data_IF_113449869261
#
_entry.id   IF_113449869261
#
_cell.length_a   1.000
_cell.length_b   1.000
_cell.length_c   1.000
_cell.angle_alpha   90.00
_cell.angle_beta   90.00
_cell.angle_gamma   90.00
#
_symmetry.space_group_name_H-M   'P 1'
#
loop_
_entity.id
_entity.type
_entity.pdbx_description
1 polymer ?
#
# COMPACT_ATOMS: atom_id res chain seq x y z
N UNK A 1 48.20 -51.46 -12.33
CA UNK A 1 48.27 -50.15 -12.32
C UNK A 1 46.11 -49.93 -12.54
N UNK A 2 46.25 -48.66 -11.00
CA UNK A 2 44.80 -48.21 -10.79
C UNK A 2 43.74 -48.69 -11.49
N UNK A 3 42.61 -49.38 -10.62
CA UNK A 3 41.30 -49.16 -11.21
C UNK A 3 40.66 -48.20 -10.09
N UNK A 4 40.10 -47.10 -11.51
CA UNK A 4 39.75 -46.01 -11.09
C UNK A 4 37.87 -46.21 -11.12
N UNK A 5 37.55 -46.38 -9.72
CA UNK A 5 36.32 -46.79 -9.50
C UNK A 5 35.23 -45.00 -9.36
N UNK A 6 34.41 -44.72 -10.43
CA UNK A 6 33.79 -43.64 -10.36
C UNK A 6 32.51 -43.78 -9.99
N UNK A 7 32.28 -43.03 -8.51
CA UNK A 7 31.04 -43.44 -8.13
C UNK A 7 30.27 -42.14 -8.94
N UNK A 8 29.69 -42.16 -9.22
CA UNK A 8 28.05 -41.54 -9.61
C UNK A 8 27.70 -41.37 -8.42
N UNK A 9 27.63 -39.74 -8.12
CA UNK A 9 26.41 -39.69 -6.62
C UNK A 9 25.37 -39.01 -7.31
N UNK A 10 24.35 -39.33 -7.06
CA UNK A 10 22.93 -38.97 -7.55
C UNK A 10 22.64 -37.53 -6.26
N UNK A 11 22.71 -36.24 -6.85
CA UNK A 11 22.28 -35.59 -6.02
C UNK A 11 20.79 -35.03 -5.88
N UNK A 12 19.86 -36.20 -5.01
CA UNK A 12 18.44 -36.11 -5.01
C UNK A 12 17.97 -34.51 -4.66
N UNK A 13 18.10 -33.20 -5.72
CA UNK A 13 17.28 -32.44 -4.79
C UNK A 13 16.00 -32.31 -4.41
N UNK A 14 15.70 -32.76 -3.00
CA UNK A 14 14.89 -32.44 -2.50
C UNK A 14 13.71 -31.12 -2.42
N UNK A 15 13.55 -30.98 -3.25
CA UNK A 15 12.48 -29.45 -3.28
C UNK A 15 11.59 -29.52 -2.07
N UNK A 16 12.21 -28.87 -0.82
CA UNK A 16 11.19 -28.18 0.22
C UNK A 16 9.69 -27.96 0.16
N UNK A 17 8.89 -28.26 -0.37
CA UNK A 17 7.89 -27.52 -0.79
C UNK A 17 7.34 -26.37 0.78
N UNK A 18 7.97 -25.39 0.09
CA UNK A 18 6.87 -24.11 0.45
C UNK A 18 5.53 -23.89 0.91
N UNK A 19 5.09 -24.91 1.61
CA UNK A 19 3.55 -24.74 1.94
C UNK A 19 3.12 -23.27 2.59
N UNK A 20 2.72 -22.84 1.72
CA UNK A 20 2.32 -21.04 1.94
C UNK A 20 1.01 -21.20 3.26
N UNK A 21 0.65 -22.33 3.60
CA UNK A 21 -0.01 -22.01 4.43
C UNK A 21 -1.44 -22.23 4.05
N UNK A 22 -1.96 -21.25 2.66
CA UNK A 22 -3.07 -21.16 2.22
C UNK A 22 -3.48 -22.11 1.70
N UNK A 23 -4.99 -22.15 2.34
CA UNK A 23 -5.73 -23.51 1.58
C UNK A 23 -6.79 -22.83 0.71
N UNK A 24 -7.19 -22.12 0.95
CA UNK A 24 -8.31 -21.39 -0.27
C UNK A 24 -7.78 -20.27 -0.22
N UNK A 25 -8.23 -19.72 -1.65
CA UNK A 25 -8.71 -18.52 -2.27
C UNK A 25 -9.99 -18.01 -2.17
N UNK A 26 -11.02 -17.26 -1.95
CA UNK A 26 -11.87 -16.77 -2.96
C UNK A 26 -11.88 -15.24 -3.32
N UNK A 27 -12.20 -15.08 -4.96
CA UNK A 27 -12.02 -14.21 -5.24
C UNK A 27 -13.92 -13.56 -5.10
N UNK A 28 -14.19 -12.73 -4.32
CA UNK A 28 -15.93 -12.00 -4.13
C UNK A 28 -15.74 -11.07 -5.21
N UNK A 29 -14.83 -10.27 -5.49
CA UNK A 29 -15.06 -9.29 -6.90
C UNK A 29 -14.01 -9.14 -7.65
N UNK A 30 -14.52 -8.28 -9.23
CA UNK A 30 -13.71 -7.60 -9.97
C UNK A 30 -14.36 -7.16 -10.40
N UNK A 31 -13.48 -5.84 -10.71
CA UNK A 31 -14.17 -4.55 -11.23
C UNK A 31 -12.91 -3.23 -11.98
N UNK A 32 -13.32 -2.72 -13.12
CA UNK A 32 -12.70 -1.99 -13.64
C UNK A 32 -12.11 -0.88 -12.00
N UNK A 33 -10.99 -0.31 -12.49
CA UNK A 33 -10.24 1.07 -11.72
C UNK A 33 -10.04 2.17 -12.22
N UNK A 34 -10.67 3.08 -11.40
CA UNK A 34 -10.76 4.21 -12.03
C UNK A 34 -11.80 4.44 -13.57
N UNK A 35 -13.01 4.25 -13.55
CA UNK A 35 -14.08 3.69 -14.58
C UNK A 35 -13.66 3.07 -15.94
N UNK A 36 -12.19 2.57 -15.76
CA UNK A 36 -11.84 2.16 -16.90
C UNK A 36 -10.60 2.72 -17.50
N UNK A 37 -10.59 3.72 -17.05
CA UNK A 37 -9.29 4.93 -17.30
C UNK A 37 -8.17 3.94 -17.73
N UNK A 38 -7.55 4.31 -19.27
CA UNK A 38 -6.03 3.53 -19.47
C UNK A 38 -5.14 4.77 -18.63
N UNK A 39 -4.06 3.71 -18.33
CA UNK A 39 -2.33 4.57 -18.22
C UNK A 39 -1.25 4.29 -18.98
N UNK A 40 -0.93 5.38 -19.44
CA UNK A 40 0.26 5.41 -20.67
C UNK A 40 0.07 3.97 -21.71
N UNK A 41 1.06 2.98 -21.91
CA UNK A 41 1.00 2.42 -22.73
C UNK A 41 0.71 0.84 -22.11
N UNK A 42 0.80 1.41 -20.64
CA UNK A 42 0.05 -0.59 -19.82
C UNK A 42 -1.60 -0.21 -20.18
N UNK A 43 -2.35 0.51 -20.03
CA UNK A 43 -3.64 0.31 -20.38
C UNK A 43 -4.30 0.10 -19.05
N UNK A 44 -5.71 -0.39 -19.35
CA UNK A 44 -6.54 0.04 -18.13
C UNK A 44 -6.02 -0.85 -17.45
N UNK A 45 -6.56 -0.77 -15.68
CA UNK A 45 -6.65 -1.54 -14.62
C UNK A 45 -7.50 -2.46 -14.52
N UNK A 46 -8.02 -3.18 -13.11
CA UNK A 46 -8.56 -4.19 -12.88
C UNK A 46 -8.42 -3.91 -11.13
N UNK A 47 -9.68 -3.80 -10.05
CA UNK A 47 -9.22 -4.47 -8.50
C UNK A 47 -9.83 -5.62 -8.78
N UNK A 48 -9.14 -6.47 -8.26
CA UNK A 48 -9.37 -8.27 -7.85
C UNK A 48 -9.36 -8.00 -6.14
N UNK A 49 -10.53 -8.29 -5.34
CA UNK A 49 -10.56 -8.28 -4.38
C UNK A 49 -11.26 -9.45 -3.92
N UNK A 50 -11.20 -10.08 -2.81
CA UNK A 50 -11.70 -10.94 -2.30
C UNK A 50 -10.99 -11.34 -0.65
N UNK A 51 -10.70 -13.10 -0.11
CA UNK A 51 -9.66 -13.44 0.97
C UNK A 51 -9.34 -14.37 0.81
N UNK A 52 -8.22 -14.74 1.36
CA UNK A 52 -7.54 -16.21 1.26
C UNK A 52 -7.39 -16.98 2.59
N UNK A 53 -7.83 -18.16 2.80
CA UNK A 53 -7.80 -18.57 4.19
C UNK A 53 -6.52 -19.71 4.27
N UNK A 54 -6.14 -20.06 5.84
CA UNK A 54 -4.96 -20.84 5.64
C UNK A 54 -5.02 -21.29 7.28
N UNK A 55 -4.38 -22.20 7.54
CA UNK A 55 -4.14 -23.13 8.57
C UNK A 55 -2.38 -22.91 8.66
N UNK A 56 -2.68 -22.50 10.01
CA UNK A 56 -0.81 -22.63 11.09
C UNK A 56 -0.92 -23.58 12.10
N UNK A 57 0.70 -23.82 11.43
CA UNK A 57 1.04 -25.49 12.46
C UNK A 57 1.42 -24.37 13.84
N UNK A 58 1.06 -24.83 15.66
CA UNK A 58 1.07 -24.15 16.33
C UNK A 58 2.53 -24.79 16.99
N UNK A 59 3.52 -26.01 16.11
CA UNK A 59 4.94 -26.51 16.64
C UNK A 59 5.42 -26.65 15.44
N UNK A 60 5.40 -26.03 14.20
CA UNK A 60 5.77 -25.57 12.95
C UNK A 60 6.97 -24.33 13.50
N UNK A 61 8.44 -24.89 12.82
CA UNK A 61 9.43 -24.18 13.43
C UNK A 61 9.14 -22.76 12.84
N UNK A 62 8.60 -22.71 11.12
CA UNK A 62 8.66 -21.16 10.62
C UNK A 62 7.44 -20.36 11.69
N UNK A 63 6.11 -21.00 11.99
CA UNK A 63 5.29 -20.55 13.07
C UNK A 63 5.25 -20.55 14.66
N UNK A 64 6.34 -20.41 14.95
CA UNK A 64 7.02 -20.55 16.26
C UNK A 64 7.05 -18.66 16.93
N UNK A 65 7.16 -17.78 16.13
CA UNK A 65 7.64 -16.82 16.39
C UNK A 65 5.95 -16.13 16.25
N UNK A 66 5.06 -16.57 16.24
CA UNK A 66 4.03 -16.01 16.41
C UNK A 66 2.90 -15.89 18.08
N UNK A 67 3.18 -14.98 18.98
CA UNK A 67 2.47 -15.05 19.76
C UNK A 67 1.35 -15.78 19.63
N UNK A 68 1.35 -16.24 21.11
CA UNK A 68 -0.12 -17.09 21.85
C UNK A 68 -0.41 -17.91 20.71
N UNK A 69 0.18 -18.56 19.45
CA UNK A 69 -0.43 -19.49 18.31
C UNK A 69 -0.39 -21.01 19.11
N UNK A 70 -0.14 -21.06 20.35
CA UNK A 70 -0.29 -22.65 21.06
C UNK A 70 -1.62 -22.60 21.74
N UNK A 71 -2.28 -21.76 22.00
CA UNK A 71 -3.20 -20.74 22.83
C UNK A 71 -4.48 -20.83 21.74
N UNK A 72 -4.21 -20.91 20.37
CA UNK A 72 -5.35 -20.66 19.71
C UNK A 72 -6.06 -21.82 19.55
N UNK A 73 -7.99 -21.95 19.09
CA UNK A 73 -8.17 -22.60 18.80
C UNK A 73 -8.06 -23.40 17.61
N UNK A 74 -7.75 -25.16 17.57
CA UNK A 74 -7.75 -25.67 16.58
C UNK A 74 -8.71 -26.50 15.87
N UNK A 75 -8.44 -26.51 14.65
CA UNK A 75 -9.58 -27.53 13.80
C UNK A 75 -9.56 -29.09 14.16
N UNK A 76 -10.30 -29.97 13.61
CA UNK A 76 -9.78 -31.26 13.33
C UNK A 76 -8.33 -31.95 13.11
N UNK A 77 -8.19 -30.91 12.52
CA UNK A 77 -6.58 -31.64 12.04
C UNK A 77 -5.80 -30.94 13.08
N UNK A 78 -5.84 -30.40 13.81
CA UNK A 78 -4.99 -29.49 15.36
C UNK A 78 -4.22 -28.44 14.52
N UNK A 79 -5.21 -27.79 13.06
CA UNK A 79 -4.00 -26.83 12.99
C UNK A 79 -5.37 -25.43 13.36
N UNK A 80 -4.55 -24.45 13.09
CA UNK A 80 -5.19 -22.96 13.49
C UNK A 80 -5.48 -22.47 12.39
N UNK A 81 -6.85 -22.17 12.18
CA UNK A 81 -7.20 -21.63 10.84
C UNK A 81 -7.50 -19.76 10.84
N UNK A 82 -6.80 -19.47 10.07
CA UNK A 82 -7.04 -17.98 9.28
C UNK A 82 -7.41 -17.87 8.34
N UNK A 83 -7.91 -16.01 8.27
CA UNK A 83 -8.29 -15.69 7.28
C UNK A 83 -8.31 -14.18 7.22
N UNK A 84 -7.82 -13.61 5.84
CA UNK A 84 -7.56 -12.22 5.93
C UNK A 84 -8.22 -11.82 4.30
N UNK A 85 -8.56 -10.54 4.07
CA UNK A 85 -8.82 -10.04 2.83
C UNK A 85 -7.46 -9.53 2.18
N UNK A 86 -7.56 -9.91 0.77
CA UNK A 86 -6.38 -9.17 -0.33
C UNK A 86 -7.17 -7.93 -1.19
N UNK A 87 -6.56 -7.16 -1.60
CA UNK A 87 -6.93 -5.87 -2.85
C UNK A 87 -5.59 -5.86 -3.97
N UNK A 88 -5.94 -6.37 -5.10
CA UNK A 88 -5.06 -6.47 -5.62
C UNK A 88 -5.13 -5.39 -7.12
N UNK A 89 -4.44 -4.72 -6.79
CA UNK A 89 -4.60 -3.45 -8.56
C UNK A 89 -3.44 -3.93 -9.78
N UNK A 90 -4.26 -4.63 -10.67
CA UNK A 90 -3.54 -4.84 -11.79
C UNK A 90 -3.46 -4.39 -13.31
N UNK A 91 -2.90 -4.47 -14.35
CA UNK A 91 -3.06 -4.02 -15.42
C UNK A 91 -4.38 -5.36 -16.09
N UNK A 92 -4.85 -4.86 -16.55
CA UNK A 92 -6.33 -6.23 -17.36
C UNK A 92 -4.91 -6.73 -18.37
N UNK A 93 -4.59 -6.44 -18.97
CA UNK A 93 -3.36 -6.97 -19.89
C UNK A 93 -2.37 -7.13 -19.02
N UNK A 94 -1.79 -8.50 -18.37
CA UNK A 94 -0.69 -8.88 -17.39
C UNK A 94 0.39 -8.94 -18.19
N UNK A 95 0.40 -9.25 -19.83
CA UNK A 95 1.66 -9.27 -20.90
C UNK A 95 2.35 -7.57 -20.53
N UNK A 96 1.14 -6.76 -20.34
CA UNK A 96 1.99 -5.72 -20.53
C UNK A 96 2.35 -4.75 -18.80
N UNK A 97 2.43 -5.86 -18.03
CA UNK A 97 3.24 -5.62 -16.89
C UNK A 97 4.22 -5.84 -16.56
N UNK A 98 5.37 -5.15 -15.72
CA UNK A 98 6.64 -4.93 -15.54
C UNK A 98 7.08 -6.46 -14.62
N UNK A 99 5.90 -7.04 -14.49
CA UNK A 99 6.55 -8.53 -13.15
C UNK A 99 6.29 -8.16 -11.63
N UNK A 100 6.75 -7.16 -11.74
CA UNK A 100 7.64 -6.66 -10.09
C UNK A 100 5.73 -6.36 -9.32
N UNK A 101 5.46 -6.76 -7.60
CA UNK A 101 4.37 -6.66 -7.17
C UNK A 101 5.20 -5.51 -6.55
N UNK A 102 3.90 -4.57 -6.11
CA UNK A 102 4.46 -3.44 -5.22
C UNK A 102 3.09 -4.09 -3.92
N UNK A 103 4.01 -4.16 -3.18
CA UNK A 103 3.40 -4.31 -2.16
C UNK A 103 3.21 -3.53 -0.98
N UNK A 104 2.05 -3.08 -0.65
CA UNK A 104 1.61 -2.07 0.72
C UNK A 104 1.44 -3.07 2.30
N UNK A 105 2.15 -2.92 3.35
CA UNK A 105 2.42 -3.55 4.16
C UNK A 105 1.32 -3.07 4.71
N UNK A 106 0.11 -3.59 5.17
CA UNK A 106 -0.78 -3.03 5.79
C UNK A 106 -0.52 -2.63 7.53
N UNK A 107 0.04 -1.84 8.12
CA UNK A 107 0.55 -1.44 9.10
C UNK A 107 -0.92 -0.50 10.13
N UNK A 108 -1.87 -1.56 10.40
CA UNK A 108 -2.98 -1.26 11.35
C UNK A 108 -3.82 -0.14 10.04
N UNK A 109 -4.68 -0.76 9.57
CA UNK A 109 -5.15 0.60 8.56
C UNK A 109 -5.79 -0.01 7.52
N UNK A 110 -7.55 0.30 6.83
CA UNK A 110 -8.20 0.15 5.63
C UNK A 110 -7.10 0.51 4.56
N UNK A 111 -7.85 0.70 3.36
CA UNK A 111 -7.64 1.04 2.23
C UNK A 111 -7.97 2.79 2.25
N UNK A 112 -7.77 3.78 3.48
CA UNK A 112 -8.34 5.03 3.75
C UNK A 112 -7.51 6.10 2.75
N UNK A 113 -8.24 6.75 1.81
CA UNK A 113 -7.70 8.20 1.07
C UNK A 113 -8.15 8.94 2.04
N UNK A 114 -6.81 9.23 2.80
CA UNK A 114 -7.55 10.53 3.90
C UNK A 114 -7.68 11.93 2.75
N UNK A 115 -7.66 13.09 3.24
CA UNK A 115 -8.02 14.28 2.74
C UNK A 115 -7.00 14.46 2.47
N UNK A 116 -5.67 14.99 2.73
CA UNK A 116 -4.68 15.15 2.51
C UNK A 116 -4.04 14.39 1.24
N UNK A 117 -4.40 13.23 0.86
CA UNK A 117 -4.11 12.68 -0.92
C UNK A 117 -4.95 12.96 -1.47
N UNK A 118 -6.68 12.87 -1.25
CA UNK A 118 -7.71 13.15 -2.11
C UNK A 118 -7.57 14.99 -2.31
N UNK A 119 -6.90 15.25 -2.22
CA UNK A 119 -7.21 17.45 -2.12
C UNK A 119 -5.68 17.26 -1.96
N UNK A 120 -4.53 17.13 -2.56
CA UNK A 120 -3.33 17.06 -2.34
C UNK A 120 -2.60 18.56 -2.45
N UNK A 121 -2.09 19.39 -1.56
CA UNK A 121 -1.10 20.53 -1.98
C UNK A 121 0.25 20.21 -2.17
N UNK A 122 0.87 18.98 -2.24
CA UNK A 122 2.15 18.71 -2.13
C UNK A 122 2.06 16.84 -2.68
N UNK A 123 3.28 16.60 -2.89
CA UNK A 123 3.76 15.30 -3.17
C UNK A 123 4.31 14.97 -1.48
N UNK A 124 3.22 13.50 -0.87
CA UNK A 124 3.72 13.03 0.49
C UNK A 124 4.31 11.54 -0.02
N UNK A 125 5.73 11.31 0.83
CA UNK A 125 6.23 10.32 0.51
C UNK A 125 6.67 9.95 1.62
N UNK A 126 6.71 8.19 1.66
CA UNK A 126 6.74 7.10 3.04
C UNK A 126 8.10 6.93 3.70
N UNK A 127 8.84 8.12 2.94
CA UNK A 127 10.24 8.49 3.64
C UNK A 127 10.63 9.44 3.87
N UNK A 128 11.31 10.12 4.73
CA UNK A 128 12.51 11.33 4.35
C UNK A 128 13.64 11.14 5.34
N UNK A 129 15.21 11.92 4.63
CA UNK A 129 16.01 11.64 4.57
C UNK A 129 16.49 12.97 6.11
N UNK A 130 17.46 11.86 6.77
CA UNK A 130 17.97 12.74 7.93
C UNK A 130 18.37 13.95 7.60
N UNK A 131 18.17 15.64 8.10
CA UNK A 131 19.13 16.64 7.82
C UNK A 131 20.52 16.47 8.21
N UNK A 132 21.12 17.23 8.01
CA UNK A 132 22.87 17.44 8.60
C UNK A 132 22.77 17.69 10.17
N UNK A 133 22.25 18.55 10.20
CA UNK A 133 21.72 19.21 12.30
C UNK A 133 21.27 17.79 13.00
N UNK A 134 20.48 17.15 12.17
CA UNK A 134 20.08 15.62 12.99
C UNK A 134 20.78 14.49 12.80
N UNK A 135 22.07 14.81 12.43
CA UNK A 135 23.18 13.71 12.81
C UNK A 135 22.91 12.35 11.19
N UNK A 136 24.11 11.53 10.98
CA UNK A 136 23.70 11.01 9.88
C UNK A 136 23.14 11.32 9.03
N UNK A 137 23.55 12.51 8.47
CA UNK A 137 23.14 13.29 7.17
C UNK A 137 22.64 12.42 5.70
N UNK A 138 21.52 12.29 5.28
CA UNK A 138 21.23 10.84 4.18
C UNK A 138 20.70 9.80 4.28
N UNK A 139 20.46 9.83 5.73
CA UNK A 139 20.21 8.32 6.13
C UNK A 139 18.67 8.43 6.28
N UNK A 140 17.99 7.46 6.29
CA UNK A 140 16.36 7.16 6.45
C UNK A 140 16.11 7.29 7.92
N UNK A 141 15.49 8.47 7.90
CA UNK A 141 14.31 9.16 9.24
C UNK A 141 13.40 7.93 9.79
N UNK A 142 13.64 7.02 10.37
CA UNK A 142 12.65 5.95 10.25
C UNK A 142 11.09 6.32 10.85
N UNK A 143 10.34 6.33 9.93
CA UNK A 143 8.67 6.34 10.89
C UNK A 143 8.48 7.83 9.98
N UNK A 144 9.64 8.68 9.52
CA UNK A 144 8.55 9.83 9.11
C UNK A 144 9.17 10.27 7.63
N UNK A 145 7.89 10.72 6.87
CA UNK A 145 7.40 10.55 5.46
C UNK A 145 8.01 12.16 5.11
N UNK A 146 8.49 12.42 4.01
CA UNK A 146 8.52 13.67 3.22
C UNK A 146 7.43 14.59 2.91
N UNK A 147 7.50 15.43 3.15
CA UNK A 147 6.04 16.37 2.00
C UNK A 147 6.81 17.67 0.63
N UNK A 148 6.68 17.26 -0.46
CA UNK A 148 7.14 18.44 -1.32
C UNK A 148 6.40 18.93 -2.24
N UNK A 149 5.65 20.24 -1.61
CA UNK A 149 4.67 21.06 -2.02
C UNK A 149 4.67 21.20 -3.43
N UNK A 150 3.71 21.55 -3.83
CA UNK A 150 3.25 22.04 -5.33
C UNK A 150 3.70 23.37 -5.73
N UNK A 151 4.12 23.70 -6.48
CA UNK A 151 4.48 25.38 -7.14
C UNK A 151 3.09 25.67 -6.75
N UNK A 152 2.99 27.18 -6.49
CA UNK A 152 2.03 27.74 -5.83
C UNK A 152 1.44 28.26 -7.29
N UNK A 153 2.09 28.72 -8.12
CA UNK A 153 1.58 28.85 -9.44
C UNK A 153 1.97 28.90 -11.09
N UNK A 154 1.92 28.29 -12.37
CA UNK A 154 2.25 27.77 -13.33
C UNK A 154 3.32 28.50 -13.43
N UNK A 155 3.49 29.90 -13.51
CA UNK A 155 5.39 30.34 -13.66
C UNK A 155 6.78 30.02 -12.92
N UNK A 156 5.76 29.76 -11.60
CA UNK A 156 6.78 28.75 -10.70
C UNK A 156 7.25 27.52 -10.93
N UNK A 157 6.09 26.90 -11.51
CA UNK A 157 6.33 25.23 -11.67
C UNK A 157 6.74 25.15 -12.95
N UNK A 158 6.72 26.00 -14.08
CA UNK A 158 7.18 25.80 -15.20
C UNK A 158 8.86 26.54 -15.12
N UNK A 159 9.35 27.57 -14.24
CA UNK A 159 10.68 27.70 -13.79
C UNK A 159 11.23 26.69 -13.12
N UNK A 160 10.55 26.02 -12.52
CA UNK A 160 11.36 24.74 -11.84
C UNK A 160 11.12 23.21 -12.61
N UNK A 161 10.79 23.64 -13.52
CA UNK A 161 10.04 22.00 -14.32
C UNK A 161 9.55 21.13 -13.48
N UNK A 162 9.01 21.68 -12.72
CA UNK A 162 7.85 20.51 -12.26
C UNK A 162 7.02 19.89 -12.97
N UNK A 163 7.15 18.79 -13.71
CA UNK A 163 5.73 17.96 -14.03
C UNK A 163 3.94 18.06 -13.34
N UNK A 164 4.27 18.55 -11.74
CA UNK A 164 2.79 18.18 -11.10
C UNK A 164 2.12 19.74 -11.40
N UNK A 165 0.93 19.57 -11.54
CA UNK A 165 -0.50 20.71 -11.42
C UNK A 165 0.27 21.86 -10.03
N UNK A 166 0.76 22.69 -10.56
CA UNK A 166 0.71 24.10 -9.55
C UNK A 166 -0.77 23.73 -8.71
N UNK A 167 -1.05 24.86 -7.29
CA UNK A 167 -1.66 25.07 -6.70
C UNK A 167 -3.00 25.36 -7.50
N UNK A 168 -2.44 26.77 -8.08
CA UNK A 168 -3.73 27.22 -9.01
C UNK A 168 -4.35 26.40 -10.17
N UNK A 169 -3.26 25.81 -10.80
CA UNK A 169 -3.51 24.80 -11.81
C UNK A 169 -4.79 23.70 -11.41
N UNK A 170 -4.76 23.60 -9.74
CA UNK A 170 -5.61 22.37 -9.30
C UNK A 170 -6.85 23.17 -8.49
N UNK A 171 -6.77 24.09 -8.28
CA UNK A 171 -7.92 25.10 -7.00
C UNK A 171 -8.21 26.24 -7.92
N UNK A 172 -9.47 26.63 -8.22
CA UNK A 172 -10.34 27.46 -8.39
C UNK A 172 -9.50 28.74 -7.73
N UNK A 173 -9.58 28.78 -6.41
CA UNK A 173 -9.39 29.40 -4.94
C UNK A 173 -9.37 28.68 -3.67
N UNK A 174 -9.16 29.19 -2.57
CA UNK A 174 -8.87 28.68 -0.98
C UNK A 174 -9.87 28.38 -1.02
N UNK A 175 -11.30 28.65 -1.39
CA UNK A 175 -13.02 28.37 -0.90
C UNK A 175 -13.37 27.01 -1.82
N UNK A 176 -12.21 27.05 -3.25
CA UNK A 176 -12.48 25.59 -3.67
C UNK A 176 -11.75 24.40 -3.14
N UNK A 177 -10.81 24.96 -2.57
CA UNK A 177 -9.90 23.58 -1.76
C UNK A 177 -10.66 23.45 -0.60
N UNK A 178 -11.44 24.18 0.22
CA UNK A 178 -11.95 24.01 1.18
C UNK A 178 -13.16 23.12 1.07
N UNK A 179 -13.78 23.80 -0.20
CA UNK A 179 -14.70 22.91 -0.18
C UNK A 179 -14.96 21.35 -0.49
N UNK A 180 -13.71 21.06 -1.26
CA UNK A 180 -13.19 19.69 -1.96
C UNK A 180 -12.86 19.16 -0.63
N UNK A 181 -11.93 19.65 0.37
CA UNK A 181 -11.28 19.15 1.65
C UNK A 181 -12.53 18.62 2.61
N UNK A 182 -13.70 19.68 2.70
CA UNK A 182 -14.89 19.28 3.31
C UNK A 182 -15.39 17.87 2.82
N UNK A 183 -15.62 17.81 1.32
CA UNK A 183 -16.40 17.09 0.73
C UNK A 183 -15.66 15.19 0.98
N UNK A 184 -13.97 15.55 1.10
CA UNK A 184 -13.26 14.52 1.28
C UNK A 184 -13.62 13.92 2.54
N UNK A 185 -13.44 14.90 3.74
CA UNK A 185 -13.58 14.26 5.15
C UNK A 185 -15.17 13.89 5.31
N UNK A 186 -16.09 14.25 4.59
CA UNK A 186 -17.36 14.04 4.96
C UNK A 186 -17.66 12.86 4.05
N UNK A 187 -17.09 12.28 3.67
CA UNK A 187 -16.72 10.75 2.75
C UNK A 187 -16.21 9.67 3.67
N UNK A 188 -15.45 9.91 4.57
CA UNK A 188 -14.73 9.28 5.12
C UNK A 188 -15.68 9.23 6.87
N UNK A 189 -16.19 10.27 7.35
CA UNK A 189 -16.81 10.15 8.29
C UNK A 189 -18.74 9.32 8.33
N UNK A 190 -18.95 9.15 7.08
CA UNK A 190 -20.26 8.68 6.31
C UNK A 190 -19.79 7.21 6.41
N UNK A 191 -18.63 7.05 5.94
CA UNK A 191 -17.94 5.78 5.81
C UNK A 191 -17.68 4.94 6.83
N UNK A 192 -17.44 5.42 8.26
CA UNK A 192 -17.20 5.53 9.64
C UNK A 192 -15.52 5.34 9.93
N UNK A 193 -14.76 6.11 8.79
CA UNK A 193 -13.45 6.50 9.24
C UNK A 193 -13.05 7.17 9.73
N UNK A 194 -13.71 8.02 9.45
CA UNK A 194 -13.72 9.57 10.37
C UNK A 194 -14.79 9.51 11.58
N UNK A 195 -14.28 10.28 12.79
CA UNK A 195 -15.48 10.83 13.30
C UNK A 195 -16.11 12.24 13.26
N UNK A 196 -17.03 12.72 13.68
CA UNK A 196 -17.26 13.71 13.44
C UNK A 196 -16.23 15.02 13.75
N UNK A 197 -15.77 14.93 15.31
CA UNK A 197 -14.79 15.66 15.57
C UNK A 197 -13.56 16.10 14.64
N UNK A 198 -13.45 14.85 14.27
CA UNK A 198 -12.10 14.73 13.09
C UNK A 198 -12.17 14.86 12.23
N UNK A 199 -13.33 14.96 11.02
CA UNK A 199 -13.91 15.43 10.01
C UNK A 199 -14.20 16.89 9.95
N UNK A 200 -14.16 17.65 11.04
CA UNK A 200 -14.27 19.05 11.14
C UNK A 200 -13.36 20.01 11.65
N UNK A 201 -12.25 19.33 12.39
CA UNK A 201 -11.07 19.30 12.48
C UNK A 201 -10.14 19.55 11.23
N UNK A 202 -10.03 18.50 10.12
CA UNK A 202 -9.37 18.85 8.99
C UNK A 202 -9.79 19.67 8.38
N UNK A 203 -11.10 20.07 8.19
CA UNK A 203 -11.61 20.81 7.67
C UNK A 203 -11.27 22.38 8.27
N UNK A 204 -11.40 22.77 9.92
CA UNK A 204 -10.41 23.80 10.24
C UNK A 204 -8.99 24.11 9.58
N UNK A 205 -8.33 22.81 9.89
CA UNK A 205 -6.83 23.21 9.35
C UNK A 205 -6.71 23.65 7.47
N UNK A 206 -7.61 22.90 6.98
CA UNK A 206 -7.59 23.63 6.00
C UNK A 206 -8.07 25.16 5.53
N UNK A 207 -8.91 25.03 6.23
CA UNK A 207 -9.54 26.73 6.24
C UNK A 207 -8.35 27.82 6.84
N UNK A 208 -7.77 27.20 8.10
CA UNK A 208 -6.49 28.06 8.53
C UNK A 208 -4.60 27.93 7.47
N UNK A 209 -5.50 27.14 6.67
CA UNK A 209 -3.92 27.21 5.72
C UNK A 209 -3.33 28.30 4.84
N UNK A 210 -2.25 28.70 5.20
CA UNK A 210 -1.83 29.83 4.20
C UNK A 210 -2.03 29.69 2.94
N UNK A 211 -2.90 30.12 1.79
CA UNK A 211 -3.33 30.47 0.55
C UNK A 211 -1.76 30.84 -0.23
#
# INVERSE_FOLDING_TARGET
>A
MKRVMLFLGVVVLLTARAEAAVTRIEITRREPFAAGQAFGNVGPYEKVVGRFHGELGPTHAVDSGIVDLDMALRNARGRVEYSAGFYILKPVDLVKGNGALFYDVNNRGNKVRLPDLAVPTGTATGWALRAADAGGAGELCYLDGSFVPFAKGKAEREAKADPRRSIEERYRDKADYVAKVRQAAATLQRDGDLLAEDAQRIVDQATAMPW
#
